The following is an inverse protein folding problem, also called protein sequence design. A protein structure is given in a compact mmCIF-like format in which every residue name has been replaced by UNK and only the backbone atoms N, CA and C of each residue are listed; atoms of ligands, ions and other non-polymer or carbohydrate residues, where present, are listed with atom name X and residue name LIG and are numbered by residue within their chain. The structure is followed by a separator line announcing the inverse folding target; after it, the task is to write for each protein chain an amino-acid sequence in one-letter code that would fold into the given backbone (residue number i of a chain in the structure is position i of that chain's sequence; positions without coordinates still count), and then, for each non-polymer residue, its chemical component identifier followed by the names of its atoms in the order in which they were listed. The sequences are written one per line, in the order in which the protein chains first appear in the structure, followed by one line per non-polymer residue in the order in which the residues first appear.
data_IF_595253161117
#
_entry.id   IF_595253161117
#
_cell.length_a   1.000
_cell.length_b   1.000
_cell.length_c   1.000
_cell.angle_alpha   90.00
_cell.angle_beta   90.00
_cell.angle_gamma   90.00
#
_symmetry.space_group_name_H-M   'P 1'
#
loop_
_entity.id
_entity.type
_entity.pdbx_description
1 polymer ?
#
# COMPACT_ATOMS: atom_id res chain seq x y z
N UNK A 1 -8.44 15.49 10.20
CA UNK A 1 -7.79 15.33 10.02
C UNK A 1 -6.64 14.67 11.21
N UNK A 2 -6.55 13.61 11.51
CA UNK A 2 -5.20 12.90 12.69
C UNK A 2 -4.28 13.75 12.72
N UNK A 3 -3.65 14.12 14.12
CA UNK A 3 -2.62 14.76 13.92
C UNK A 3 -1.40 13.61 14.15
N UNK A 4 -0.57 13.43 13.42
CA UNK A 4 1.06 13.53 13.32
C UNK A 4 2.14 13.81 13.24
N UNK A 5 3.51 12.95 14.21
CA UNK A 5 4.58 14.16 14.32
C UNK A 5 5.87 13.45 13.76
N UNK A 6 6.87 14.68 13.74
CA UNK A 6 7.91 13.86 12.78
C UNK A 6 8.50 13.61 14.49
N UNK A 7 10.12 13.20 13.80
CA UNK A 7 10.93 13.25 14.81
C UNK A 7 11.58 14.20 16.03
N UNK A 8 10.68 15.25 15.65
CA UNK A 8 11.01 16.17 16.90
C UNK A 8 9.47 16.49 17.36
N UNK A 9 8.74 15.99 17.05
CA UNK A 9 7.81 16.30 17.71
C UNK A 9 6.64 17.84 17.26
N UNK A 10 6.94 17.64 15.89
CA UNK A 10 6.33 18.91 15.35
C UNK A 10 5.28 18.24 14.43
N UNK A 11 4.19 18.79 14.11
CA UNK A 11 2.79 18.12 13.99
C UNK A 11 3.55 18.23 11.97
N UNK A 12 3.08 16.82 11.24
CA UNK A 12 3.45 17.08 9.80
C UNK A 12 2.18 18.19 9.26
N UNK A 13 2.89 18.34 7.80
CA UNK A 13 2.05 19.78 7.03
C UNK A 13 1.32 18.78 6.35
N UNK A 14 -0.05 18.96 6.34
CA UNK A 14 -1.06 18.80 5.22
C UNK A 14 -1.14 19.48 4.20
N UNK A 15 -1.54 18.74 3.10
CA UNK A 15 -1.23 19.72 1.68
C UNK A 15 -2.49 19.22 0.80
N UNK A 16 -2.83 19.70 -0.06
CA UNK A 16 -3.59 19.19 -1.37
C UNK A 16 -2.86 19.69 -2.14
N UNK A 17 -2.71 18.74 -3.74
CA UNK A 17 -2.33 18.88 -4.75
C UNK A 17 -3.60 18.60 -5.94
N UNK A 18 -3.66 19.14 -7.12
CA UNK A 18 -4.33 18.79 -8.51
C UNK A 18 -3.12 18.35 -9.04
N UNK A 19 -3.81 16.37 -9.42
CA UNK A 19 -3.28 15.81 -10.40
C UNK A 19 -3.77 14.86 -10.73
N UNK A 20 -3.89 15.10 -12.21
CA UNK A 20 -4.37 13.42 -13.00
C UNK A 20 -5.94 13.41 -12.72
N UNK A 21 -6.23 15.51 -13.06
CA UNK A 21 -7.79 15.77 -12.53
C UNK A 21 -8.47 15.30 -11.39
N UNK A 22 -7.97 14.92 -10.63
CA UNK A 22 -8.23 14.90 -8.96
C UNK A 22 -7.47 15.77 -8.26
N UNK A 23 -8.35 16.12 -6.90
CA UNK A 23 -7.07 16.97 -5.51
C UNK A 23 -6.52 15.79 -5.26
N UNK A 24 -5.67 15.68 -5.03
CA UNK A 24 -5.08 14.77 -3.78
C UNK A 24 -4.43 15.29 -2.59
N UNK A 25 -4.49 14.78 -1.26
CA UNK A 25 -4.68 15.19 0.06
C UNK A 25 -2.92 14.51 0.00
N UNK A 26 -1.92 14.99 0.56
CA UNK A 26 -0.99 13.90 1.03
C UNK A 26 -0.16 15.16 2.34
N UNK A 27 0.78 13.82 2.96
CA UNK A 27 1.47 14.68 4.15
C UNK A 27 3.11 14.73 3.44
N UNK A 28 3.74 16.11 4.45
CA UNK A 28 4.98 16.00 4.21
C UNK A 28 5.56 16.45 5.15
N UNK A 29 6.78 15.36 5.69
CA UNK A 29 7.33 15.67 7.08
C UNK A 29 9.13 15.59 6.67
N UNK A 30 9.89 16.17 8.16
CA UNK A 30 11.61 16.02 7.97
C UNK A 30 11.92 16.12 7.35
N UNK A 31 13.25 15.87 6.54
CA UNK A 31 14.54 16.71 5.98
C UNK A 31 15.77 15.34 5.31
N UNK A 32 15.53 15.52 4.51
CA UNK A 32 17.06 14.57 3.94
C UNK A 32 16.42 14.54 2.36
N UNK A 33 16.70 12.46 1.68
CA UNK A 33 16.25 12.68 0.69
C UNK A 33 14.87 12.19 0.78
N UNK A 34 14.05 12.59 -0.33
CA UNK A 34 12.81 11.94 -0.51
C UNK A 34 12.34 10.41 -0.24
N UNK A 35 11.23 10.53 0.41
CA UNK A 35 10.95 9.09 0.64
C UNK A 35 8.97 9.19 -0.04
N UNK A 36 8.74 8.64 -0.79
CA UNK A 36 7.28 8.45 -1.17
C UNK A 36 6.68 7.31 -0.36
N UNK A 37 5.83 7.22 0.46
CA UNK A 37 5.01 6.27 1.23
C UNK A 37 3.86 6.32 0.83
N UNK A 38 3.80 4.54 0.33
CA UNK A 38 2.37 4.48 -0.26
C UNK A 38 1.31 3.02 0.64
N UNK A 39 0.53 3.57 1.12
CA UNK A 39 -0.36 2.51 1.67
C UNK A 39 -0.79 1.89 0.93
N UNK A 40 -1.95 0.67 1.31
CA UNK A 40 -2.56 -0.53 0.91
C UNK A 40 -4.25 0.07 1.41
N UNK A 41 -4.96 -0.84 0.91
CA UNK A 41 -6.22 -1.01 0.83
C UNK A 41 -6.54 -1.54 2.19
N UNK A 42 -7.93 -0.98 2.73
CA UNK A 42 -8.51 0.26 3.08
C UNK A 42 -7.99 1.32 3.24
N UNK A 43 -6.59 1.33 3.63
CA UNK A 43 -5.95 2.47 4.88
C UNK A 43 -5.93 3.41 3.84
N UNK A 44 -5.07 4.91 4.79
CA UNK A 44 -5.25 6.40 4.49
C UNK A 44 -3.42 6.36 4.98
N UNK A 45 -3.33 7.77 4.60
CA UNK A 45 -1.88 8.58 5.07
C UNK A 45 -1.62 8.20 6.77
N UNK A 46 -2.85 8.15 6.83
CA UNK A 46 -2.54 8.26 8.72
C UNK A 46 -2.07 6.72 8.97
N UNK A 47 -2.02 5.84 8.09
CA UNK A 47 -1.19 3.99 8.85
C UNK A 47 0.56 4.57 8.99
N UNK A 48 1.17 5.28 8.21
CA UNK A 48 2.06 5.83 8.43
C UNK A 48 2.31 6.83 9.87
N UNK A 49 1.44 6.80 10.61
CA UNK A 49 1.50 7.72 11.74
C UNK A 49 2.99 7.61 13.13
N UNK A 50 2.74 6.02 13.26
CA UNK A 50 4.03 5.63 13.56
C UNK A 50 5.27 5.36 13.24
N UNK A 51 5.26 5.14 11.98
CA UNK A 51 6.46 5.24 11.25
C UNK A 51 7.30 6.35 10.46
N UNK A 52 6.35 7.57 10.82
CA UNK A 52 7.12 8.42 10.00
C UNK A 52 8.14 9.33 11.15
N UNK A 53 7.65 9.75 12.72
CA UNK A 53 8.75 9.89 13.49
C UNK A 53 10.13 9.26 13.63
N UNK A 54 10.05 7.94 13.39
CA UNK A 54 11.23 7.00 12.81
C UNK A 54 12.47 6.97 11.85
N UNK A 55 11.49 7.96 10.49
CA UNK A 55 12.50 8.47 9.40
C UNK A 55 12.51 9.89 8.86
N UNK A 56 11.84 10.70 9.84
CA UNK A 56 12.22 12.24 9.59
C UNK A 56 13.17 12.53 9.53
N UNK A 57 14.41 12.45 10.28
CA UNK A 57 15.59 12.66 10.44
C UNK A 57 16.09 12.29 8.83
N UNK A 58 16.07 11.54 8.62
CA UNK A 58 16.81 11.29 7.63
C UNK A 58 16.51 11.08 5.96
N UNK A 59 14.84 11.49 5.94
CA UNK A 59 14.14 11.43 5.28
C UNK A 59 13.45 12.79 4.78
N UNK A 60 12.78 13.22 4.02
CA UNK A 60 12.36 14.08 3.53
C UNK A 60 10.72 13.18 2.72
N UNK A 61 9.79 13.42 4.36
CA UNK A 61 8.27 12.05 3.75
C UNK A 61 7.36 12.83 2.65
N UNK A 62 6.89 11.98 1.61
CA UNK A 62 5.91 12.10 0.91
C UNK A 62 4.89 11.19 0.78
N UNK A 63 3.73 11.40 1.88
CA UNK A 63 2.76 10.40 2.18
C UNK A 63 1.23 10.81 1.88
N UNK A 64 0.39 10.45 0.04
CA UNK A 64 -0.26 10.68 -0.17
C UNK A 64 -1.61 10.03 0.27
N UNK A 65 -2.90 10.46 0.53
CA UNK A 65 -3.96 9.83 0.53
C UNK A 65 -3.95 8.91 -1.24
N UNK A 66 -3.74 7.89 -1.66
CA UNK A 66 -4.49 7.29 -2.54
C UNK A 66 -5.54 7.87 -3.54
N UNK A 67 -5.87 7.91 -4.58
CA UNK A 67 -6.79 8.10 -5.64
C UNK A 67 -8.05 6.76 -4.74
N UNK A 68 -8.98 7.46 -4.46
CA UNK A 68 -10.20 6.81 -3.82
C UNK A 68 -10.09 6.58 -2.31
N UNK A 69 -8.97 7.11 -2.21
CA UNK A 69 -8.90 6.94 0.02
C UNK A 69 -8.64 8.20 0.73
N UNK A 70 -9.02 8.56 1.79
CA UNK A 70 -8.14 9.42 2.89
C UNK A 70 -9.48 10.73 2.32
N UNK A 71 -8.71 11.87 2.58
CA UNK A 71 -9.12 13.07 2.08
C UNK A 71 -8.93 13.08 0.56
N UNK A 72 -8.32 12.06 -0.28
CA UNK A 72 -8.21 12.61 -1.35
C UNK A 72 -9.99 12.36 -2.34
N UNK A 73 -10.18 13.04 -3.51
CA UNK A 73 -10.93 12.45 -4.50
C UNK A 73 -11.11 11.35 -4.72
N UNK A 74 -12.67 10.94 -4.43
CA UNK A 74 -13.09 9.53 -4.86
C UNK A 74 -13.92 9.68 -6.12
N UNK A 75 -13.12 9.72 -7.50
CA UNK A 75 -13.78 9.37 -8.57
C UNK A 75 -15.09 8.49 -8.67
N UNK A 76 -15.49 8.74 -10.44
CA UNK A 76 -16.55 7.34 -10.66
C UNK A 76 -15.45 6.62 -11.03
N UNK A 77 -16.25 5.16 -11.31
CA UNK A 77 -14.97 3.64 -12.25
C UNK A 77 -14.92 4.41 -13.34
N UNK A 78 -14.91 5.20 -14.13
CA UNK A 78 -15.01 5.71 -15.24
C UNK A 78 -13.61 6.45 -15.80
N UNK A 79 -12.61 6.86 -14.47
CA UNK A 79 -11.95 7.70 -14.28
C UNK A 79 -10.67 7.18 -13.75
N UNK A 80 -11.10 5.75 -13.97
CA UNK A 80 -9.54 4.88 -13.83
C UNK A 80 -9.10 4.27 -11.93
N UNK A 81 -9.08 3.64 -11.86
CA UNK A 81 -8.54 2.82 -10.53
C UNK A 81 -6.80 2.23 -10.45
N UNK A 82 -6.93 2.00 -11.90
CA UNK A 82 -5.53 1.14 -12.09
C UNK A 82 -4.40 1.77 -11.95
N UNK A 83 -3.48 0.45 -12.16
CA UNK A 83 -2.26 1.06 -11.55
C UNK A 83 -1.24 2.15 -12.83
N UNK A 84 -1.74 2.31 -13.83
CA UNK A 84 -1.17 3.36 -15.24
C UNK A 84 -1.84 4.95 -14.21
N UNK A 85 -3.19 4.60 -13.61
CA UNK A 85 -3.61 5.74 -13.72
C UNK A 85 -3.19 6.46 -12.11
N UNK A 86 -2.61 5.51 -11.03
CA UNK A 86 -2.01 5.28 -9.97
C UNK A 86 -0.72 6.20 -10.23
N UNK A 87 -0.13 5.72 -11.16
CA UNK A 87 1.40 5.85 -11.61
C UNK A 87 1.34 7.65 -11.91
N UNK A 88 0.07 8.12 -13.10
CA UNK A 88 -0.13 9.27 -13.20
C UNK A 88 0.04 10.24 -12.49
N UNK A 89 -0.76 9.34 -11.49
CA UNK A 89 -1.21 10.78 -10.30
C UNK A 89 -0.05 11.25 -9.39
N UNK A 90 0.72 9.59 -9.19
CA UNK A 90 1.88 10.09 -8.14
C UNK A 90 3.17 11.08 -8.91
N UNK A 91 3.06 10.43 -10.31
CA UNK A 91 4.17 11.49 -11.01
C UNK A 91 3.75 12.91 -10.98
N UNK A 92 2.56 13.25 -11.02
CA UNK A 92 2.07 14.50 -11.19
C UNK A 92 2.91 15.10 -9.74
N UNK A 93 2.38 14.48 -9.00
CA UNK A 93 2.56 14.76 -7.25
C UNK A 93 3.70 15.46 -7.17
N UNK A 94 4.97 14.30 -7.58
CA UNK A 94 6.65 14.42 -7.26
C UNK A 94 7.07 15.16 -8.22
N UNK A 95 6.30 15.42 -9.78
CA UNK A 95 7.08 16.87 -10.31
C UNK A 95 6.69 17.97 -9.56
N UNK A 96 5.15 18.16 -9.63
CA UNK A 96 4.99 19.22 -8.56
C UNK A 96 5.39 19.82 -7.46
N UNK A 97 6.13 18.72 -6.79
CA UNK A 97 7.17 18.60 -6.20
C UNK A 97 8.16 18.94 -6.06
N UNK A 98 9.14 18.80 -6.89
CA UNK A 98 10.03 19.34 -7.95
C UNK A 98 11.13 17.90 -7.37
N UNK A 99 10.70 16.79 -7.06
CA UNK A 99 11.52 15.42 -7.06
C UNK A 99 11.84 14.94 -8.33
N UNK A 100 12.90 14.91 -8.70
CA UNK A 100 13.02 14.14 -10.07
C UNK A 100 13.56 12.55 -9.57
N UNK A 101 14.25 12.22 -8.34
CA UNK A 101 14.76 10.71 -7.61
C UNK A 101 14.57 11.00 -6.53
N UNK A 102 13.74 10.01 -6.20
CA UNK A 102 13.40 9.50 -4.72
C UNK A 102 13.42 8.13 -4.47
N UNK A 103 13.25 7.55 -2.97
CA UNK A 103 13.14 5.95 -2.63
C UNK A 103 11.62 6.04 -2.42
N UNK A 104 10.90 4.92 -2.95
CA UNK A 104 9.65 4.32 -2.56
C UNK A 104 9.74 3.39 -1.35
N UNK A 105 8.66 3.38 -0.51
CA UNK A 105 8.34 2.56 0.42
C UNK A 105 6.84 1.80 0.14
N UNK A 106 6.62 0.89 -0.36
CA UNK A 106 4.54 0.72 -0.63
C UNK A 106 4.63 -0.58 0.17
N UNK A 107 3.78 -0.40 0.93
CA UNK A 107 2.79 -1.95 1.41
C UNK A 107 1.47 -2.28 0.93
N UNK A 108 1.32 -3.50 0.66
CA UNK A 108 -0.48 -4.02 -0.42
C UNK A 108 -0.22 -3.53 -1.64
N UNK A 109 -1.14 -2.93 -1.92
CA UNK A 109 -1.10 -2.32 -2.80
C UNK A 109 -0.75 -1.15 -3.52
N UNK A 110 0.26 0.08 -2.29
CA UNK A 110 1.06 0.73 -2.50
C UNK A 110 2.38 -0.11 -3.32
N UNK A 111 2.75 -1.08 -2.62
CA UNK A 111 4.03 -2.03 -3.19
C UNK A 111 3.48 -2.31 -4.48
N UNK A 112 2.44 -2.35 -5.20
CA UNK A 112 1.80 -2.57 -6.42
C UNK A 112 2.27 -1.56 -7.18
N UNK A 113 1.65 -0.24 -6.91
CA UNK A 113 1.85 0.77 -7.68
C UNK A 113 2.97 1.40 -7.38
N UNK A 114 3.96 1.33 -6.42
CA UNK A 114 5.33 1.28 -6.43
C UNK A 114 6.30 0.31 -7.69
N UNK A 115 5.85 -0.57 -7.65
CA UNK A 115 6.32 -1.83 -9.06
C UNK A 115 6.40 -1.15 -10.17
N UNK A 116 4.65 -0.53 -10.46
CA UNK A 116 4.17 -0.05 -11.51
C UNK A 116 4.85 1.07 -12.09
N UNK A 117 5.29 2.43 -11.03
CA UNK A 117 5.65 3.05 -11.15
C UNK A 117 7.18 3.24 -11.47
N UNK A 118 8.19 2.25 -10.49
CA UNK A 118 9.30 2.42 -10.94
C UNK A 118 9.78 1.14 -12.56
N UNK A 119 8.58 0.95 -13.17
CA UNK A 119 8.78 0.09 -14.51
C UNK A 119 8.96 1.08 -15.21
N UNK A 120 7.68 2.27 -14.82
CA UNK A 120 7.43 3.37 -16.13
C UNK A 120 8.40 4.25 -15.94
N UNK A 121 8.72 4.76 -14.91
CA UNK A 121 10.10 5.27 -14.50
C UNK A 121 11.00 5.21 -14.00
N UNK A 122 12.27 4.14 -14.71
CA UNK A 122 12.93 3.43 -13.63
C UNK A 122 14.16 4.81 -13.61
N UNK A 123 14.40 5.98 -13.73
CA UNK A 123 14.73 6.84 -14.29
C UNK A 123 14.95 7.83 -12.31
N UNK A 124 13.44 7.48 -11.68
CA UNK A 124 13.07 8.37 -10.93
C UNK A 124 13.32 7.54 -9.58
N UNK A 125 13.40 6.08 -9.84
CA UNK A 125 13.35 5.48 -8.45
C UNK A 125 14.60 4.88 -8.20
N UNK A 126 15.46 5.52 -7.33
CA UNK A 126 16.60 5.08 -6.94
C UNK A 126 16.57 3.44 -6.21
N UNK A 127 16.06 3.50 -5.18
CA UNK A 127 15.69 1.75 -4.55
C UNK A 127 13.92 1.77 -4.16
N UNK A 128 13.58 0.78 -3.66
CA UNK A 128 12.34 0.26 -3.32
C UNK A 128 12.12 -0.91 -1.88
N UNK A 129 12.00 -0.23 -1.11
CA UNK A 129 10.99 -1.47 0.10
C UNK A 129 9.77 -1.97 -0.74
N UNK A 130 9.55 -2.79 -0.51
CA UNK A 130 8.20 -3.64 -1.33
C UNK A 130 8.23 -4.81 -0.42
N UNK A 131 6.69 -4.32 0.55
CA UNK A 131 6.09 -4.39 1.49
C UNK A 131 4.74 -5.24 1.35
N UNK A 132 4.60 -6.78 2.12
CA UNK A 132 3.18 -7.64 2.41
C UNK A 132 2.37 -7.15 1.27
N UNK A 133 2.70 -8.18 -0.06
CA UNK A 133 2.02 -7.95 -1.59
C UNK A 133 2.76 -8.60 -2.43
N UNK A 134 1.60 -9.56 -3.10
CA UNK A 134 1.82 -10.42 -4.39
C UNK A 134 1.04 -9.67 -5.47
N UNK A 135 1.88 -9.07 -6.19
CA UNK A 135 0.88 -8.14 -7.24
C UNK A 135 0.42 -8.75 -8.54
N UNK A 136 -0.91 -8.63 -9.02
CA UNK A 136 -1.81 -8.48 -9.71
C UNK A 136 -0.98 -9.44 -11.22
N UNK A 137 -1.18 -10.65 -11.36
CA UNK A 137 -0.73 -11.32 -12.51
C UNK A 137 0.39 -11.89 -11.70
N UNK A 138 1.26 -12.45 -10.87
CA UNK A 138 2.29 -12.51 -10.12
C UNK A 138 1.62 -13.33 -8.89
N UNK A 139 0.55 -14.05 -8.32
CA UNK A 139 0.70 -14.49 -6.98
C UNK A 139 -0.82 -14.15 -6.44
N UNK A 140 -1.55 -12.73 -6.50
CA UNK A 140 -2.88 -12.56 -5.91
C UNK A 140 -3.62 -13.44 -6.01
N UNK A 141 -3.78 -13.75 -7.61
CA UNK A 141 -4.55 -14.82 -7.82
C UNK A 141 -4.59 -16.29 -7.61
N UNK A 142 -3.83 -16.79 -7.26
CA UNK A 142 -3.67 -18.44 -6.30
C UNK A 142 -3.80 -17.74 -4.84
N UNK A 143 -3.39 -17.43 -4.09
CA UNK A 143 -4.29 -16.51 -3.04
C UNK A 143 -5.78 -16.18 -2.71
N UNK A 144 -6.24 -16.29 -3.98
CA UNK A 144 -7.79 -16.08 -4.14
C UNK A 144 -8.51 -16.32 -4.69
N UNK A 145 -8.02 -17.78 -5.05
CA UNK A 145 -8.47 -19.17 -5.76
C UNK A 145 -9.78 -20.10 -4.10
N UNK A 146 -10.88 -20.45 -4.59
CA UNK A 146 -11.21 -21.54 -3.85
C UNK A 146 -10.97 -22.76 -3.70
N UNK A 147 -10.11 -22.69 -3.03
CA UNK A 147 -8.86 -24.63 -2.92
C UNK A 147 -9.09 -24.97 -1.10
N UNK A 148 -9.15 -26.42 -1.55
CA UNK A 148 -9.24 -27.00 -0.16
C UNK A 148 -7.64 -26.28 0.66
N UNK A 149 -6.77 -25.91 0.42
CA UNK A 149 -5.69 -25.61 0.88
C UNK A 149 -5.45 -24.26 1.59
N UNK A 150 -6.09 -22.93 0.85
CA UNK A 150 -6.38 -21.92 1.02
C UNK A 150 -7.75 -21.65 1.75
N UNK A 151 -8.78 -22.42 1.90
CA UNK A 151 -9.86 -22.76 2.93
C UNK A 151 -9.39 -23.68 4.40
N UNK A 152 -8.52 -24.26 4.13
CA UNK A 152 -7.57 -24.77 5.67
C UNK A 152 -6.79 -23.99 5.84
N UNK A 153 -6.23 -23.46 5.55
CA UNK A 153 -5.06 -22.40 6.33
C UNK A 153 -5.75 -21.19 6.71
N UNK A 154 -6.81 -20.57 6.41
CA UNK A 154 -7.75 -19.92 6.80
C UNK A 154 -8.20 -20.24 8.14
N UNK A 155 -9.37 -21.60 7.83
CA UNK A 155 -9.64 -21.70 9.10
C UNK A 155 -8.92 -22.38 9.87
N UNK A 156 -7.68 -22.95 9.91
CA UNK A 156 -6.70 -23.09 10.93
C UNK A 156 -6.03 -22.10 11.24
N UNK A 157 -5.95 -20.38 11.05
CA UNK A 157 -5.29 -19.44 11.00
C UNK A 157 -3.64 -19.90 10.56
N UNK A 158 -3.65 -20.21 9.58
CA UNK A 158 -1.75 -20.89 8.71
C UNK A 158 -1.61 -20.36 7.94
N UNK A 159 -2.57 -19.90 7.35
CA UNK A 159 -2.23 -18.98 6.17
C UNK A 159 -3.56 -17.68 5.86
N UNK A 160 -3.58 -17.21 4.73
CA UNK A 160 -4.50 -16.13 4.21
C UNK A 160 -5.13 -16.47 2.81
N UNK A 161 -6.47 -16.83 2.88
CA UNK A 161 -7.30 -16.73 2.23
C UNK A 161 -7.87 -15.16 1.71
N UNK A 162 -7.16 -14.77 0.86
CA UNK A 162 -7.90 -13.69 0.44
C UNK A 162 -9.25 -13.79 -0.34
N UNK A 163 -10.23 -14.32 0.31
CA UNK A 163 -11.69 -14.89 -0.58
C UNK A 163 -12.14 -13.11 -0.79
N UNK A 164 -12.19 -11.78 0.03
CA UNK A 164 -12.37 -10.87 -0.21
C UNK A 164 -12.24 -9.86 -1.84
N UNK A 165 -10.93 -10.71 -2.16
CA UNK A 165 -10.90 -9.84 -3.53
C UNK A 165 -11.85 -10.18 -4.82
N UNK A 166 -12.01 -11.81 -4.96
CA UNK A 166 -13.27 -12.20 -6.00
C UNK A 166 -14.58 -11.41 -5.30
N UNK A 167 -14.72 -11.42 -3.82
CA UNK A 167 -15.82 -11.03 -3.05
C UNK A 167 -16.27 -9.49 -3.88
N UNK A 168 -15.10 -8.61 -3.65
CA UNK A 168 -15.06 -6.87 -4.10
C UNK A 168 -14.86 -6.93 -5.94
N UNK A 169 -14.79 -7.45 -6.12
CA UNK A 169 -14.90 -7.61 -7.64
C UNK A 169 -16.15 -7.57 -8.53
N UNK A 170 -17.42 -8.38 -7.70
CA UNK A 170 -18.32 -8.49 -7.54
C UNK A 170 -18.98 -7.10 -8.14
N UNK A 171 -20.11 -6.61 -9.19
CA UNK A 171 -20.77 -5.12 -9.25
C UNK A 171 -22.24 -5.66 -8.44
N UNK A 172 -22.03 -4.63 -7.29
CA UNK A 172 -23.64 -4.10 -6.84
C UNK A 172 -23.53 -5.00 -5.55
N UNK A 173 -22.90 -6.03 -5.22
CA UNK A 173 -23.41 -7.33 -4.02
C UNK A 173 -22.66 -6.51 -3.07
N UNK A 174 -21.44 -6.11 -3.24
CA UNK A 174 -20.86 -5.67 -2.00
C UNK A 174 -21.24 -4.37 -1.40
N UNK A 175 -21.38 -3.30 -1.94
CA UNK A 175 -22.26 -2.45 -1.91
C UNK A 175 -23.77 -2.37 -0.96
N UNK A 176 -24.10 -3.67 -1.49
CA UNK A 176 -25.83 -3.74 -1.00
C UNK A 176 -25.52 -4.30 0.35
N UNK A 177 -24.65 -5.31 0.61
CA UNK A 177 -24.44 -5.66 1.74
C UNK A 177 -23.60 -5.52 2.42
N UNK A 178 -22.37 -4.27 2.48
CA UNK A 178 -22.49 -3.59 3.45
C UNK A 178 -22.64 -2.18 3.66
N UNK A 179 -23.75 -1.72 2.87
CA UNK A 179 -24.09 -0.73 3.49
C UNK A 179 -24.74 -0.54 4.53
N UNK A 180 -23.89 0.35 5.77
CA UNK A 180 -24.71 0.68 7.26
C UNK A 180 -24.04 -0.49 7.72
N UNK A 181 -23.25 -1.47 7.22
CA UNK A 181 -22.22 -2.12 7.89
C UNK A 181 -20.64 -2.23 7.80
N UNK A 182 -20.47 -1.09 6.99
CA UNK A 182 -18.89 -1.03 6.78
C UNK A 182 -17.69 -0.87 7.94
N UNK A 183 -18.04 -0.11 8.83
CA UNK A 183 -17.37 -0.03 9.79
C UNK A 183 -17.25 -1.61 10.78
N UNK A 184 -18.29 -2.33 10.92
CA UNK A 184 -17.65 -3.66 11.37
C UNK A 184 -17.42 -4.49 10.45
N UNK A 185 -17.49 -4.47 9.65
CA UNK A 185 -16.95 -5.34 8.51
C UNK A 185 -15.58 -4.86 8.13
N UNK A 186 -14.93 -3.41 8.01
CA UNK A 186 -13.82 -3.33 7.62
C UNK A 186 -12.89 -3.54 9.15
N UNK A 187 -13.55 -3.39 10.25
CA UNK A 187 -13.12 -3.86 11.67
C UNK A 187 -12.78 -4.96 11.45
N UNK A 188 -13.44 -5.92 11.19
CA UNK A 188 -13.08 -7.66 11.32
C UNK A 188 -12.18 -7.58 10.83
N UNK A 189 -12.38 -8.09 9.14
CA UNK A 189 -11.44 -7.52 7.94
C UNK A 189 -9.82 -7.36 8.35
N UNK A 190 -9.84 -6.02 8.98
CA UNK A 190 -8.56 -6.14 9.06
C UNK A 190 -7.76 -6.62 10.20
N UNK A 191 -8.87 -6.74 11.37
CA UNK A 191 -7.79 -7.26 12.62
C UNK A 191 -7.54 -8.96 12.71
N UNK A 192 -8.63 -9.68 11.49
CA UNK A 192 -8.37 -10.84 11.04
C UNK A 192 -7.04 -10.74 10.54
N UNK A 193 -6.37 -9.93 9.89
CA UNK A 193 -5.00 -9.73 8.97
C UNK A 193 -3.87 -9.25 10.08
N UNK A 194 -3.78 -9.01 11.30
CA UNK A 194 -3.38 -8.39 12.77
C UNK A 194 -2.30 -10.04 12.93
N UNK A 195 -1.31 -10.12 13.85
CA UNK A 195 -1.08 -10.44 14.32
C UNK A 195 -1.29 -10.45 16.06
N UNK A 196 -1.22 -9.38 16.68
CA UNK A 196 -2.21 -8.52 17.82
C UNK A 196 -3.16 -8.00 17.46
N UNK A 197 -4.26 -8.11 16.69
CA UNK A 197 -5.83 -7.21 17.16
C UNK A 197 -5.84 -5.95 17.49
N UNK A 198 -5.11 -5.94 18.55
CA UNK A 198 -5.00 -4.88 19.68
C UNK A 198 -4.45 -4.10 19.37
N UNK A 199 -3.60 -3.96 18.19
CA UNK A 199 -2.44 -3.13 17.68
C UNK A 199 -3.23 -1.59 16.69
N UNK A 200 -4.68 -2.29 16.07
CA UNK A 200 -5.15 -1.74 15.71
C UNK A 200 -6.58 -1.07 16.62
N UNK A 201 -5.87 0.64 17.81
CA UNK A 201 -6.84 1.14 18.16
C UNK A 201 -7.96 1.44 17.43
N UNK A 202 -8.93 2.14 18.99
CA UNK A 202 -10.32 1.92 18.28
C UNK A 202 -9.66 4.02 17.28
N UNK A 203 -8.64 4.50 18.11
CA UNK A 203 -8.50 5.93 17.38
C UNK A 203 -8.36 5.52 16.20
N UNK A 204 -7.21 4.49 16.08
CA UNK A 204 -6.71 4.18 14.48
C UNK A 204 -8.36 4.16 13.09
N UNK A 205 -8.84 3.26 14.04
CA UNK A 205 -9.89 2.60 13.42
C UNK A 205 -11.12 3.76 13.05
N UNK A 206 -11.32 4.42 14.02
CA UNK A 206 -12.16 5.38 13.60
C UNK A 206 -11.80 6.52 12.84
N UNK A 207 -10.69 6.57 12.57
CA UNK A 207 -10.10 7.54 11.48
C UNK A 207 -10.52 6.79 9.67
N UNK A 208 -9.64 5.75 9.82
CA UNK A 208 -9.72 4.92 8.86
C UNK A 208 -12.04 4.67 8.30
N UNK A 209 -12.61 4.31 9.50
CA UNK A 209 -13.87 4.50 9.51
C UNK A 209 -14.15 5.26 8.62
N UNK A 210 -14.53 6.68 9.31
CA UNK A 210 -14.55 8.14 8.78
C UNK A 210 -14.46 8.15 7.35
N UNK A 211 -13.31 7.96 7.00
CA UNK A 211 -13.11 7.84 5.10
C UNK A 211 -13.91 6.45 4.71
N UNK A 212 -13.91 5.63 5.44
CA UNK A 212 -14.85 4.37 4.11
C UNK A 212 -16.42 4.89 4.14
N UNK A 213 -16.72 5.40 5.37
CA UNK A 213 -18.26 5.92 5.52
C UNK A 213 -18.61 7.14 4.83
N UNK A 214 -17.43 8.03 4.44
CA UNK A 214 -17.46 9.10 3.67
C UNK A 214 -18.10 9.09 2.10
N UNK A 215 -18.60 9.99 1.41
CA UNK A 215 -19.08 9.86 0.64
C UNK A 215 -18.09 9.41 -0.82
N UNK A 216 -18.54 8.38 -1.34
CA UNK A 216 -17.50 7.85 -2.37
C UNK A 216 -16.72 6.78 -2.01
N UNK A 217 -16.35 7.12 -0.39
CA UNK A 217 -15.06 5.91 0.38
C UNK A 217 -15.65 4.33 0.16
N UNK A 218 -16.61 4.11 -0.12
CA UNK A 218 -16.59 2.55 -0.06
C UNK A 218 -16.62 2.38 -1.90
N UNK A 219 -16.88 2.81 -2.83
CA UNK A 219 -16.42 3.18 -4.18
C UNK A 219 -15.37 3.15 -4.47
N UNK A 220 -14.82 4.15 -4.17
CA UNK A 220 -13.24 3.72 -3.91
C UNK A 220 -12.27 2.76 -3.76
N UNK A 221 -12.59 2.42 -2.62
CA UNK A 221 -11.91 0.99 -2.20
C UNK A 221 -12.60 0.15 -3.00
N UNK A 222 -13.87 -0.88 -3.53
CA UNK A 222 -14.16 -1.32 -4.81
C UNK A 222 -13.23 -1.20 -6.17
N UNK A 223 -13.92 0.26 -6.69
CA UNK A 223 -13.10 -0.04 -8.07
C UNK A 223 -11.09 -0.39 -7.94
N UNK A 224 -10.68 -0.40 -6.41
CA UNK A 224 -9.34 -0.67 -6.76
C UNK A 224 -9.47 -2.33 -6.77
N UNK A 225 -10.20 -2.90 -6.18
CA UNK A 225 -10.57 -4.06 -6.13
C UNK A 225 -10.91 -4.86 -7.92
N UNK A 226 -11.70 -4.01 -7.96
CA UNK A 226 -11.98 -4.01 -9.49
C UNK A 226 -10.95 -3.58 -10.76
N UNK A 227 -10.06 -2.93 -10.68
CA UNK A 227 -9.02 -2.76 -11.42
C UNK A 227 -8.62 -4.16 -11.53
N UNK A 228 -8.41 -5.02 -10.22
CA UNK A 228 -7.65 -5.99 -10.66
C UNK A 228 -7.06 -7.09 -12.24
N UNK A 229 -8.50 -7.44 -12.51
CA UNK A 229 -7.74 -7.74 -14.21
C UNK A 229 -7.17 -6.69 -14.69
N UNK A 230 -7.52 -5.87 -14.79
CA UNK A 230 -6.89 -4.72 -15.96
C UNK A 230 -5.31 -4.35 -15.35
N UNK A 231 -4.93 -4.29 -13.93
CA UNK A 231 -3.65 -4.46 -13.14
C UNK A 231 -3.03 -6.13 -13.49
N UNK A 232 -3.58 -7.07 -13.62
CA UNK A 232 -2.70 -8.49 -14.21
C UNK A 232 -2.64 -8.15 -15.51
N UNK A 233 -2.95 -7.43 -16.65
CA UNK A 233 -2.56 -7.37 -17.86
C UNK A 233 -1.36 -6.45 -17.86
N UNK A 234 -1.72 -5.17 -16.95
CA UNK A 234 -0.53 -4.26 -16.90
C UNK A 234 0.68 -5.00 -16.63
N UNK A 235 0.49 -5.65 -15.58
CA UNK A 235 1.67 -5.93 -15.16
C UNK A 235 2.58 -6.92 -15.69
N UNK A 236 1.61 -7.65 -16.19
CA UNK A 236 2.66 -8.51 -17.77
C UNK A 236 2.86 -8.22 -18.48
N UNK A 237 2.22 -7.02 -19.12
CA UNK A 237 2.67 -6.12 -20.52
C UNK A 237 3.66 -5.50 -19.74
N UNK A 238 4.01 -4.95 -18.93
CA UNK A 238 5.36 -4.66 -18.39
C UNK A 238 6.40 -5.65 -18.10
N UNK A 239 6.25 -6.65 -17.39
CA UNK A 239 7.31 -7.89 -17.53
C UNK A 239 7.84 -8.38 -18.64
N UNK A 240 6.69 -8.18 -19.90
CA UNK A 240 6.85 -8.86 -21.28
C UNK A 240 8.13 -7.73 -21.96
N UNK A 241 7.73 -6.62 -21.82
CA UNK A 241 8.12 -5.42 -22.63
C UNK A 241 9.82 -5.25 -21.80
N UNK A 242 9.96 -4.79 -20.39
CA UNK A 242 11.28 -4.72 -19.92
C UNK A 242 11.89 -5.78 -19.25
N UNK A 243 11.67 -6.83 -18.71
CA UNK A 243 11.96 -8.00 -18.34
C UNK A 243 11.67 -7.76 -16.62
N UNK A 244 12.05 -8.21 -15.78
CA UNK A 244 12.32 -8.15 -14.69
C UNK A 244 13.34 -6.74 -13.97
N UNK A 245 12.49 -5.92 -12.63
CA UNK A 245 13.35 -4.66 -12.86
C UNK A 245 14.64 -4.78 -11.88
N UNK A 246 15.39 -3.77 -12.30
CA UNK A 246 16.99 -3.94 -11.57
C UNK A 246 17.00 -2.98 -10.98
N UNK A 247 16.22 -2.28 -10.59
CA UNK A 247 16.47 -1.26 -9.35
C UNK A 247 16.83 -2.03 -7.82
N UNK A 248 17.47 -1.58 -6.88
CA UNK A 248 17.64 -2.00 -5.76
C UNK A 248 16.28 -2.39 -4.84
N UNK A 249 15.96 -3.37 -4.43
CA UNK A 249 14.59 -3.99 -3.74
C UNK A 249 14.69 -4.60 -2.56
N UNK A 250 14.47 -3.98 -1.21
CA UNK A 250 14.41 -4.27 0.09
C UNK A 250 13.08 -5.14 0.52
N UNK A 251 12.42 -6.52 0.36
CA UNK A 251 11.02 -7.18 0.64
C UNK A 251 11.15 -7.09 1.94
N UNK A 252 10.30 -6.96 2.64
CA UNK A 252 9.54 -6.92 4.00
C UNK A 252 8.10 -7.83 4.12
N UNK A 253 8.33 -9.10 5.01
CA UNK A 253 6.73 -9.42 5.53
C UNK A 253 6.61 -9.86 6.78
N UNK A 254 5.52 -9.39 7.34
CA UNK A 254 4.86 -10.09 8.51
C UNK A 254 4.76 -11.41 8.24
N UNK A 255 5.00 -12.24 9.40
CA UNK A 255 5.22 -13.74 9.52
C UNK A 255 3.77 -14.64 9.34
N UNK A 256 2.90 -13.38 10.02
CA UNK A 256 1.97 -14.22 9.85
C UNK A 256 1.12 -14.38 9.04
N UNK A 257 0.94 -13.20 7.92
CA UNK A 257 0.66 -13.20 6.13
C UNK A 257 1.02 -13.68 5.61
N UNK A 258 2.17 -12.69 4.45
CA UNK A 258 2.81 -12.89 3.63
C UNK A 258 4.09 -13.66 4.28
N UNK A 259 4.79 -12.80 4.79
CA UNK A 259 5.80 -13.39 5.13
C UNK A 259 7.03 -13.59 4.33
N UNK A 260 7.80 -14.87 5.08
CA UNK A 260 8.90 -14.84 3.86
C UNK A 260 8.51 -15.19 2.18
N UNK A 261 7.25 -15.46 1.97
CA UNK A 261 7.29 -15.62 0.87
C UNK A 261 6.64 -14.49 0.24
N UNK A 262 6.68 -13.17 0.68
CA UNK A 262 6.41 -12.00 -0.42
C UNK A 262 8.33 -11.63 -0.86
N UNK A 263 9.24 -12.79 -0.73
CA UNK A 263 10.71 -12.38 -1.45
C UNK A 263 10.58 -13.58 -2.67
N UNK A 264 9.42 -14.38 -2.56
CA UNK A 264 9.66 -15.57 -3.63
C UNK A 264 8.31 -14.21 -5.07
N UNK A 265 7.28 -13.92 -4.51
CA UNK A 265 6.97 -12.88 -4.89
C UNK A 265 6.88 -12.27 -5.95
N UNK A 266 8.17 -11.54 -5.08
CA UNK A 266 8.86 -10.04 -5.25
C UNK A 266 10.10 -10.47 -6.81
N UNK A 267 10.73 -11.65 -6.31
CA UNK A 267 11.63 -12.84 -7.29
C UNK A 267 11.00 -12.89 -8.99
N UNK A 268 9.82 -12.59 -9.00
CA UNK A 268 8.77 -12.81 -10.24
C UNK A 268 8.92 -11.73 -11.10
N UNK A 269 8.89 -10.54 -9.89
CA UNK A 269 9.31 -9.13 -10.77
C UNK A 269 10.58 -8.11 -10.83
N UNK A 270 11.25 -8.51 -10.11
CA UNK A 270 12.51 -8.25 -9.45
C UNK A 270 13.77 -8.96 -9.59
N UNK A 271 14.84 -8.76 -10.29
CA UNK A 271 15.66 -9.45 -10.35
C UNK A 271 17.25 -8.75 -9.34
N UNK A 272 16.93 -7.99 -8.49
CA UNK A 272 18.03 -6.93 -8.09
C UNK A 272 17.38 -7.12 -6.64
N UNK A 273 16.94 -8.24 -5.16
CA UNK A 273 16.33 -7.97 -4.21
C UNK A 273 17.85 -8.14 -3.91
N UNK A 274 18.01 -6.79 -2.50
CA UNK A 274 19.32 -6.02 -1.48
C UNK A 274 19.09 -7.61 -0.86
N UNK A 275 17.97 -7.55 0.09
CA UNK A 275 17.33 -8.34 1.36
C UNK A 275 16.39 -8.65 1.48
N UNK A 276 15.43 -9.27 2.17
CA UNK A 276 14.86 -10.10 2.65
C UNK A 276 14.37 -9.99 3.94
N UNK A 277 13.48 -9.25 4.80
CA UNK A 277 12.88 -9.25 6.09
C UNK A 277 11.81 -9.55 6.45
N UNK A 278 11.90 -10.48 7.51
CA UNK A 278 11.17 -10.72 7.90
C UNK A 278 10.30 -10.60 9.33
N UNK A 279 9.44 -9.77 8.88
CA UNK A 279 9.07 -9.51 10.73
C UNK A 279 8.75 -10.20 11.93
N UNK A 280 8.86 -10.86 13.10
CA UNK A 280 8.03 -11.40 13.59
C UNK A 280 7.01 -10.89 14.46
N UNK A 281 6.27 -11.58 15.29
CA UNK A 281 5.13 -10.89 15.75
C UNK A 281 4.02 -9.76 15.30
N UNK A 282 4.22 -9.89 13.64
CA UNK A 282 3.59 -9.02 13.11
C UNK A 282 3.00 -9.67 12.01
N UNK A 283 1.67 -9.06 11.85
CA UNK A 283 0.87 -9.66 10.36
C UNK A 283 0.90 -9.08 9.62
N UNK A 284 -0.25 -8.55 8.77
CA UNK A 284 -0.02 -7.72 7.59
C UNK A 284 -0.15 -5.72 7.34
N UNK A 285 0.09 -5.75 8.73
CA UNK A 285 0.09 -3.82 9.17
C UNK A 285 1.37 -3.67 9.46
N UNK A 286 2.72 -3.69 8.76
CA UNK A 286 3.78 -3.66 9.21
C UNK A 286 4.06 -2.64 10.09
N UNK A 287 3.23 -1.37 9.59
CA UNK A 287 4.03 -0.03 10.06
C UNK A 287 3.40 0.38 11.55
N UNK A 288 2.47 -0.52 11.78
CA UNK A 288 1.52 -0.12 13.20
C UNK A 288 1.91 -1.48 13.93
N UNK A 289 2.52 -3.16 13.27
CA UNK A 289 3.17 -3.88 14.77
C UNK A 289 4.03 -3.76 14.91
N UNK A 290 4.97 -3.49 14.30
CA UNK A 290 6.54 -3.48 14.22
C UNK A 290 7.20 -2.28 13.25
N UNK A 291 6.75 -1.39 13.78
CA UNK A 291 6.92 0.44 13.68
C UNK A 291 8.90 0.34 13.26
N UNK A 292 9.19 0.17 14.31
CA UNK A 292 10.71 0.30 14.50
C UNK A 292 11.79 -0.61 13.56
N UNK A 293 11.24 -2.01 13.53
CA UNK A 293 12.02 -3.00 12.79
C UNK A 293 11.59 -2.28 11.07
N UNK A 294 10.66 -2.08 10.63
CA UNK A 294 10.42 -1.39 9.38
C UNK A 294 11.18 -0.62 9.38
N UNK A 295 11.38 0.69 10.13
CA UNK A 295 12.40 1.51 9.64
C UNK A 295 13.88 1.15 9.41
N UNK A 296 13.93 0.44 10.15
CA UNK A 296 15.39 0.04 10.14
C UNK A 296 15.12 -0.47 8.80
N UNK A 297 14.60 -1.39 8.31
CA UNK A 297 14.57 -1.90 6.97
C UNK A 297 14.50 -0.45 5.70
N UNK A 298 13.34 0.58 5.98
CA UNK A 298 13.41 0.91 4.96
C UNK A 298 14.85 2.68 5.34
N UNK A 299 15.25 2.47 6.25
CA UNK A 299 16.31 3.12 6.32
C UNK A 299 18.04 2.35 5.61
N UNK A 300 17.65 1.35 5.43
CA UNK A 300 18.87 0.37 4.33
C UNK A 300 18.61 1.11 3.17
N UNK A 301 17.24 1.46 2.69
CA UNK A 301 17.45 1.85 1.01
C UNK A 301 18.51 2.98 0.97
N UNK A 302 18.76 4.23 2.04
CA UNK A 302 19.69 5.10 1.31
C UNK A 302 21.48 4.40 1.25
N UNK A 303 21.50 3.38 1.76
CA UNK A 303 22.45 2.35 0.87
C UNK A 303 22.71 2.50 -0.30
N UNK A 304 21.34 1.98 -1.02
CA UNK A 304 21.18 2.16 -2.89
C UNK A 304 21.16 3.52 -3.55
N UNK A 305 21.92 3.98 -3.90
CA UNK A 305 21.95 4.86 -5.09
C UNK A 305 22.23 4.85 -6.08
#
# INVERSE_FOLDING_TARGET
MMEMYDHKGNAVKHHFARVNGIRMHYVTAGQGEPLLLLHGTPKTNYYWHKLIPLLTEKYTIIAPDLRGFGYTDKPGASCGYDNLTMVQDLDELMESLGYDRFYIHGEDRGAEYGFAYAAKHPEKVMAMLFGEMAVSGYGIEEASYFTEENVIAQYNNTGKWLWHVPFFFVQNIPEMLLEGHECQFWDQLLKQSCYNPASLTDELLAEWNDRFTSPGGMRGILETYRAEIKNMHINREIIETVGKLTLPVITVGGIEFYGITVKDHAAKIFSNIKESVVLYECGHHLAIEQPEKLAEATLKLLEYK
#
